data_IF_612878887760
#
_entry.id   IF_612878887760
#
_cell.length_a   1.000
_cell.length_b   1.000
_cell.length_c   1.000
_cell.angle_alpha   90.00
_cell.angle_beta   90.00
_cell.angle_gamma   90.00
#
_symmetry.space_group_name_H-M   'P 1'
#
loop_
_entity.id
_entity.type
_entity.pdbx_description
1 polymer ?
#
# COMPACT_ATOMS: atom_id res chain seq x y z
N UNK A 1 0.57 11.44 -0.62
CA UNK A 1 -0.14 13.24 -0.75
C UNK A 1 -1.60 12.76 -1.44
N UNK A 2 -2.08 11.60 -1.55
CA UNK A 2 -3.26 11.77 -2.16
C UNK A 2 -4.05 12.92 -2.13
N UNK A 3 -5.09 13.73 -3.17
CA UNK A 3 -6.04 14.13 -3.57
C UNK A 3 -7.15 14.91 -2.00
N UNK A 4 -7.00 14.16 -1.35
CA UNK A 4 -8.07 13.95 -0.22
C UNK A 4 -7.23 14.01 1.05
N UNK A 5 -5.85 14.52 1.11
CA UNK A 5 -4.67 14.13 2.21
C UNK A 5 -5.27 16.05 3.01
N UNK A 6 -5.66 16.10 4.20
CA UNK A 6 -5.59 17.44 4.92
C UNK A 6 -5.35 18.80 4.45
N UNK A 7 -5.41 19.83 4.16
CA UNK A 7 -5.17 21.26 3.83
C UNK A 7 -4.28 22.06 4.83
N UNK A 8 -3.17 21.97 4.55
CA UNK A 8 -2.37 22.81 5.68
C UNK A 8 -2.17 24.26 4.61
N UNK A 9 -2.42 25.20 6.02
CA UNK A 9 -1.90 26.71 5.72
C UNK A 9 -0.88 26.94 4.67
N UNK A 10 -0.85 28.13 3.65
CA UNK A 10 0.46 28.53 2.53
C UNK A 10 1.59 28.93 3.80
N UNK A 11 1.43 29.35 4.99
CA UNK A 11 2.79 29.44 6.11
C UNK A 11 3.02 27.87 6.34
N UNK A 12 2.76 27.19 6.30
CA UNK A 12 3.04 25.48 6.76
C UNK A 12 3.18 25.17 5.59
N UNK A 13 2.97 25.24 4.80
CA UNK A 13 3.04 24.18 3.28
C UNK A 13 4.46 24.98 2.10
N UNK A 14 5.05 26.23 2.82
CA UNK A 14 5.76 27.04 2.07
C UNK A 14 7.48 26.14 2.98
N UNK A 15 7.19 25.85 4.00
CA UNK A 15 8.47 26.00 4.85
C UNK A 15 8.59 24.65 5.46
N UNK A 16 7.74 23.77 5.71
CA UNK A 16 7.56 22.70 5.95
C UNK A 16 7.38 21.20 5.00
N UNK A 17 8.51 20.55 5.06
CA UNK A 17 8.19 19.24 4.18
C UNK A 17 6.90 18.43 4.89
N UNK A 18 5.90 18.27 4.53
CA UNK A 18 5.11 17.77 5.07
C UNK A 18 5.05 16.41 4.35
N UNK A 19 5.82 15.89 3.55
CA UNK A 19 5.56 14.51 2.53
C UNK A 19 6.51 14.02 3.16
N UNK A 20 7.77 14.55 3.95
CA UNK A 20 8.66 13.69 4.44
C UNK A 20 8.32 13.39 6.21
N UNK A 21 7.83 14.14 6.84
CA UNK A 21 7.49 14.11 8.36
C UNK A 21 6.39 13.18 8.38
N UNK A 22 5.19 12.98 7.05
CA UNK A 22 4.08 12.21 7.10
C UNK A 22 4.78 10.74 7.11
N UNK A 23 5.76 10.19 5.74
CA UNK A 23 6.68 9.23 5.68
C UNK A 23 7.24 8.71 6.66
N UNK A 24 7.65 9.65 7.33
CA UNK A 24 8.84 8.90 8.59
C UNK A 24 7.84 8.74 9.68
N UNK A 25 6.79 9.14 9.58
CA UNK A 25 5.80 8.78 10.96
C UNK A 25 5.26 7.33 10.43
N UNK A 26 4.81 7.07 9.51
CA UNK A 26 4.56 5.70 8.79
C UNK A 26 5.76 4.58 9.36
N UNK A 27 7.09 5.02 8.88
CA UNK A 27 8.11 4.17 9.11
C UNK A 27 8.63 4.07 10.15
N UNK A 28 9.11 5.14 11.30
CA UNK A 28 9.04 4.70 12.70
C UNK A 28 8.34 4.03 13.40
N UNK A 29 6.70 3.99 12.87
CA UNK A 29 5.73 3.00 13.19
C UNK A 29 5.86 1.70 12.67
N UNK A 30 6.08 1.24 11.55
CA UNK A 30 6.66 0.36 10.87
C UNK A 30 7.54 -0.57 11.70
N UNK A 31 9.13 0.00 11.81
CA UNK A 31 10.15 -0.23 12.19
C UNK A 31 9.72 -0.51 13.53
N UNK A 32 9.03 -0.54 14.29
CA UNK A 32 9.01 -0.40 15.97
C UNK A 32 7.81 -1.94 15.93
N UNK A 33 7.37 -2.33 15.09
CA UNK A 33 6.84 -3.84 15.34
C UNK A 33 7.44 -5.04 15.13
N UNK A 34 6.83 -5.92 15.97
CA UNK A 34 7.16 -7.18 16.22
C UNK A 34 7.29 -7.84 14.66
N UNK A 35 5.41 -7.78 14.00
CA UNK A 35 5.55 -8.15 12.98
C UNK A 35 5.06 -7.45 12.13
N UNK A 36 6.80 -7.09 10.90
CA UNK A 36 6.37 -6.13 9.86
C UNK A 36 6.82 -6.40 8.27
N UNK A 37 6.54 -8.19 8.16
CA UNK A 37 7.18 -8.29 7.08
C UNK A 37 6.04 -9.33 6.84
N UNK A 38 5.00 -8.93 5.47
CA UNK A 38 3.76 -9.90 5.49
C UNK A 38 3.82 -11.10 5.10
N UNK A 39 4.78 -11.79 5.13
CA UNK A 39 5.00 -13.73 4.88
C UNK A 39 5.00 -13.88 6.31
N UNK A 40 5.23 -13.20 7.65
CA UNK A 40 5.42 -13.77 8.68
C UNK A 40 4.12 -13.29 9.57
N UNK A 41 3.07 -13.22 8.68
CA UNK A 41 1.91 -12.65 9.47
C UNK A 41 1.53 -14.04 9.40
N UNK A 42 0.55 -13.92 10.81
CA UNK A 42 -0.59 -15.65 10.86
C UNK A 42 -1.59 -15.31 9.61
N UNK A 43 -1.97 -14.20 9.64
CA UNK A 43 -2.95 -13.90 8.77
C UNK A 43 -3.20 -14.31 7.78
N UNK A 44 -1.84 -13.87 7.19
CA UNK A 44 -1.60 -14.51 5.73
C UNK A 44 -1.45 -15.59 5.54
N UNK A 45 -0.77 -16.86 6.71
CA UNK A 45 -0.66 -18.28 6.50
C UNK A 45 -1.79 -18.88 6.44
N UNK A 46 -2.62 -18.18 7.55
CA UNK A 46 -4.40 -18.86 7.53
C UNK A 46 -4.67 -18.83 6.04
N UNK A 47 -4.85 -17.42 5.64
CA UNK A 47 -5.53 -17.24 4.25
C UNK A 47 -4.95 -18.17 3.17
N UNK A 48 -3.99 -18.22 2.90
CA UNK A 48 -3.20 -18.98 2.12
C UNK A 48 -3.09 -20.72 2.46
N UNK A 49 -2.84 -21.16 3.66
CA UNK A 49 -3.04 -22.52 3.78
C UNK A 49 -4.66 -22.70 3.52
N UNK A 50 -5.48 -22.26 3.99
CA UNK A 50 -7.07 -22.88 4.30
C UNK A 50 -7.59 -22.43 2.74
N UNK A 51 -7.19 -21.11 1.60
CA UNK A 51 -8.34 -20.67 1.04
C UNK A 51 -7.38 -20.51 -0.15
N UNK A 52 -6.61 -19.77 -0.33
CA UNK A 52 -5.28 -19.24 -1.30
C UNK A 52 -4.29 -20.20 -2.27
N UNK A 53 -4.35 -21.37 -1.15
CA UNK A 53 -3.25 -22.37 -1.04
C UNK A 53 -1.94 -21.86 -1.68
N UNK A 54 -1.64 -21.06 -2.39
CA UNK A 54 0.02 -20.43 -2.91
C UNK A 54 -0.44 -19.25 -3.38
N UNK A 55 0.68 -18.46 -3.16
CA UNK A 55 0.96 -17.58 -4.00
C UNK A 55 1.03 -17.60 -5.48
N UNK A 56 0.26 -16.97 -6.22
CA UNK A 56 0.29 -17.32 -7.97
C UNK A 56 -0.63 -18.57 -8.37
N UNK A 57 -1.00 -19.21 -7.17
CA UNK A 57 -2.35 -20.36 -7.52
C UNK A 57 -3.39 -19.33 -8.28
N UNK A 58 -4.65 -20.90 -8.75
CA UNK A 58 -5.41 -19.71 -9.86
C UNK A 58 -6.53 -19.10 -8.86
N UNK A 59 -6.93 -19.55 -7.28
CA UNK A 59 -7.88 -18.74 -6.69
C UNK A 59 -7.05 -17.29 -6.23
N UNK A 60 -5.62 -17.32 -6.08
CA UNK A 60 -4.76 -16.29 -5.91
C UNK A 60 -5.02 -15.38 -7.47
N UNK A 61 -5.09 -16.13 -8.11
CA UNK A 61 -4.63 -15.08 -9.61
C UNK A 61 -6.08 -14.26 -9.68
N UNK A 62 -7.42 -15.34 -9.61
CA UNK A 62 -8.91 -15.09 -9.99
C UNK A 62 -9.46 -14.14 -9.01
N UNK A 63 -9.25 -13.77 -7.62
CA UNK A 63 -9.11 -12.63 -6.33
C UNK A 63 -8.60 -11.46 -6.76
N UNK A 64 -6.97 -11.95 -6.31
CA UNK A 64 -5.54 -10.96 -5.67
C UNK A 64 -5.30 -10.16 -7.33
N UNK A 65 -5.81 -10.96 -8.11
CA UNK A 65 -4.58 -10.36 -10.02
C UNK A 65 -5.31 -9.87 -10.58
N UNK A 66 -5.70 -8.15 -11.53
CA UNK A 66 -6.21 -7.97 -12.42
C UNK A 66 -5.53 -7.68 -13.54
N UNK A 67 -5.54 -7.64 -14.83
CA UNK A 67 -5.11 -7.06 -15.59
C UNK A 67 -5.53 -5.76 -16.19
N UNK A 68 -4.53 -5.11 -17.06
CA UNK A 68 -4.41 -3.80 -17.70
C UNK A 68 -4.42 -3.94 -19.20
N UNK A 69 -5.38 -2.82 -19.52
CA UNK A 69 -5.03 -2.34 -20.87
C UNK A 69 -4.32 -1.52 -21.70
N UNK A 70 -2.95 -1.50 -22.25
CA UNK A 70 -2.64 -0.41 -22.89
C UNK A 70 -3.65 1.23 -23.31
N UNK A 71 -3.50 2.00 -22.92
CA UNK A 71 -4.07 2.81 -23.53
C UNK A 71 -3.27 4.29 -23.64
N UNK A 72 -3.66 4.35 -24.87
CA UNK A 72 -2.94 6.10 -25.38
C UNK A 72 -3.05 7.25 -24.14
N UNK A 73 -2.26 8.13 -24.29
CA UNK A 73 -2.03 9.03 -24.02
C UNK A 73 -3.51 10.36 -24.14
N UNK A 74 -4.36 10.20 -24.65
CA UNK A 74 -5.29 11.11 -25.23
C UNK A 74 -6.17 9.54 -25.75
N UNK A 75 -7.30 9.75 -25.41
CA UNK A 75 -8.51 9.14 -25.98
C UNK A 75 -9.67 9.66 -27.06
N UNK A 76 -9.37 9.54 -28.37
CA UNK A 76 -10.20 10.26 -29.46
C UNK A 76 -11.40 10.03 -28.93
#
# INVERSE_FOLDING_TARGET
NGGGQPVQSDSVRNFVDLKAIRAKALYDADSNMELRMSHESPVMDMLYNEFFEKPGAHKAHEYLHTTYVPRGKYQD
#
